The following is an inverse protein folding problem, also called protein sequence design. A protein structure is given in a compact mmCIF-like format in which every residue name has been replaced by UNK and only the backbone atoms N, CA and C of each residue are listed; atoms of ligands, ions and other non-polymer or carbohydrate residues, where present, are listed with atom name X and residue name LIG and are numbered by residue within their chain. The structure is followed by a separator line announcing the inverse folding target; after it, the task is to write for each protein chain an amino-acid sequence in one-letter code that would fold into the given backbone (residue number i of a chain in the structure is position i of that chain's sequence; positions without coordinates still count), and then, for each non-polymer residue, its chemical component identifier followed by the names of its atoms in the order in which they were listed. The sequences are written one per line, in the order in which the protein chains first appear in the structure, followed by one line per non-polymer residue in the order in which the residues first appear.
data_IF_316847199296
#
_entry.id   IF_316847199296
#
_cell.length_a   1.000
_cell.length_b   1.000
_cell.length_c   1.000
_cell.angle_alpha   90.00
_cell.angle_beta   90.00
_cell.angle_gamma   90.00
#
_symmetry.space_group_name_H-M   'P 1'
#
loop_
_entity.id
_entity.type
_entity.pdbx_description
1 polymer ?
#
# COMPACT_ATOMS: atom_id res chain seq x y z
N UNK A 1 73.48 -51.93 -12.78
CA UNK A 1 73.86 -50.86 -12.10
C UNK A 1 74.18 -49.88 -12.14
N UNK A 2 74.35 -48.57 -11.20
CA UNK A 2 74.47 -47.31 -10.88
C UNK A 2 73.03 -46.34 -11.23
N UNK A 3 72.07 -46.01 -9.87
CA UNK A 3 71.61 -45.07 -10.07
C UNK A 3 71.97 -43.76 -10.25
N UNK A 4 71.21 -43.18 -10.93
CA UNK A 4 71.55 -41.32 -11.71
C UNK A 4 70.40 -40.87 -10.99
N UNK A 5 70.32 -40.31 -9.33
CA UNK A 5 69.12 -39.09 -9.28
C UNK A 5 69.34 -38.16 -9.41
N UNK A 6 67.97 -37.33 -10.52
CA UNK A 6 67.67 -36.33 -10.73
C UNK A 6 67.23 -35.40 -10.01
N UNK A 7 67.74 -34.28 -9.31
CA UNK A 7 67.26 -33.41 -8.15
C UNK A 7 66.41 -32.38 -9.52
N UNK A 8 65.12 -32.59 -9.33
CA UNK A 8 64.57 -31.20 -9.42
C UNK A 8 64.19 -30.30 -8.44
N UNK A 9 64.81 -28.95 -9.30
CA UNK A 9 64.58 -27.75 -8.36
C UNK A 9 63.35 -27.00 -9.20
N UNK A 10 62.35 -27.18 -8.22
CA UNK A 10 60.73 -26.77 -8.25
C UNK A 10 60.94 -25.06 -7.65
N UNK A 11 61.19 -24.22 -8.61
CA UNK A 11 61.29 -22.76 -8.60
C UNK A 11 60.09 -22.39 -8.24
N UNK A 12 59.22 -22.03 -6.73
CA UNK A 12 58.01 -21.97 -6.53
C UNK A 12 57.70 -20.11 -6.36
N UNK A 13 57.33 -19.90 -7.92
CA UNK A 13 56.64 -18.50 -8.05
C UNK A 13 55.90 -18.24 -7.60
N UNK A 14 55.90 -17.30 -6.00
CA UNK A 14 55.01 -17.01 -5.12
C UNK A 14 54.47 -15.83 -6.04
N UNK A 15 52.89 -16.17 -6.40
CA UNK A 15 52.03 -14.85 -7.27
C UNK A 15 51.48 -14.33 -5.75
N UNK A 16 52.02 -13.48 -5.36
CA UNK A 16 51.15 -12.27 -4.73
C UNK A 16 49.65 -11.68 -5.15
N UNK A 17 49.21 -12.24 -5.24
CA UNK A 17 47.70 -11.30 -6.15
C UNK A 17 47.03 -10.46 -4.84
N UNK A 18 47.84 -9.41 -4.91
CA UNK A 18 47.47 -7.51 -4.59
C UNK A 18 45.60 -8.19 -4.31
N UNK A 19 44.91 -8.89 -3.52
CA UNK A 19 43.72 -8.48 -3.33
C UNK A 19 43.13 -6.93 -3.27
N UNK A 20 43.51 -6.38 -4.22
CA UNK A 20 42.87 -4.48 -4.01
C UNK A 20 41.21 -4.55 -3.21
N UNK A 21 41.06 -4.57 -1.98
CA UNK A 21 39.67 -4.40 -1.16
C UNK A 21 39.73 -3.07 -1.80
N UNK A 22 38.45 -3.23 -2.61
CA UNK A 22 37.52 -1.92 -3.00
C UNK A 22 37.15 -1.56 -1.65
N UNK A 23 37.68 -0.67 -1.21
CA UNK A 23 36.77 -0.13 0.05
C UNK A 23 35.67 0.52 -0.28
N UNK A 24 35.08 -0.11 -0.19
CA UNK A 24 33.32 -0.07 -0.38
C UNK A 24 32.74 1.62 0.85
N UNK A 25 32.82 2.90 0.26
CA UNK A 25 33.00 3.95 0.94
C UNK A 25 31.47 3.49 1.47
N UNK A 26 30.90 3.27 2.40
CA UNK A 26 30.00 2.90 3.39
C UNK A 26 29.03 3.83 3.46
N UNK A 27 29.71 5.56 3.31
CA UNK A 27 29.27 6.97 3.68
C UNK A 27 29.35 7.48 3.20
N UNK A 28 29.33 7.79 1.96
CA UNK A 28 29.53 8.54 0.87
C UNK A 28 28.47 9.57 1.12
N UNK A 29 28.27 10.80 0.98
CA UNK A 29 27.25 11.83 1.39
C UNK A 29 27.30 12.05 0.09
N UNK A 30 25.71 12.20 -0.54
CA UNK A 30 25.23 12.52 -1.98
C UNK A 30 24.26 14.13 -1.43
N UNK A 31 23.76 14.41 -0.57
CA UNK A 31 23.52 15.33 -0.86
C UNK A 31 23.31 15.97 0.94
N UNK A 32 23.45 17.21 1.07
CA UNK A 32 23.17 18.00 2.46
C UNK A 32 21.66 18.75 2.43
N UNK A 33 20.71 18.53 3.21
CA UNK A 33 19.50 19.26 3.17
C UNK A 33 19.43 19.63 4.75
N UNK A 34 19.66 21.08 5.04
CA UNK A 34 19.88 22.24 6.15
C UNK A 34 21.24 21.32 6.67
N UNK A 35 20.46 20.56 7.84
CA UNK A 35 21.35 19.79 9.05
C UNK A 35 21.67 18.37 8.81
N UNK A 36 20.71 17.80 8.26
CA UNK A 36 20.49 16.12 7.57
C UNK A 36 21.68 16.39 6.39
N UNK A 37 21.73 14.75 6.25
CA UNK A 37 22.83 14.31 5.19
C UNK A 37 21.78 13.02 3.88
N UNK A 38 21.61 13.13 2.98
CA UNK A 38 21.21 11.96 2.46
C UNK A 38 22.62 11.59 1.79
N UNK A 39 22.86 9.79 1.92
CA UNK A 39 24.09 9.41 1.22
C UNK A 39 24.06 8.45 0.34
N UNK A 40 24.70 7.63 0.58
CA UNK A 40 24.81 6.80 -0.71
C UNK A 40 24.12 5.65 -0.74
N UNK A 41 24.07 5.23 0.26
CA UNK A 41 23.55 3.59 0.56
C UNK A 41 21.87 4.20 0.96
N UNK A 42 21.31 5.61 1.46
CA UNK A 42 20.35 6.22 1.52
C UNK A 42 19.23 5.84 0.44
N UNK A 43 20.14 6.65 -1.08
CA UNK A 43 20.03 6.39 -2.45
C UNK A 43 19.72 4.90 -3.11
N UNK A 44 20.75 3.99 -2.52
CA UNK A 44 20.53 2.59 -3.20
C UNK A 44 19.48 2.21 -2.48
N UNK A 45 19.42 2.15 -1.05
CA UNK A 45 17.92 1.81 -0.58
C UNK A 45 16.81 2.37 -0.60
N UNK A 46 16.83 3.34 -1.66
CA UNK A 46 15.43 4.29 -2.07
C UNK A 46 15.24 3.36 -3.38
N UNK A 47 16.28 3.33 -4.06
CA UNK A 47 16.23 2.73 -4.96
C UNK A 47 15.95 1.00 -5.42
N UNK A 48 16.02 0.35 -4.38
CA UNK A 48 16.07 -1.11 -3.97
C UNK A 48 14.11 -1.17 -3.76
N UNK A 49 14.13 -0.27 -2.90
CA UNK A 49 12.41 -0.29 -2.69
C UNK A 49 11.05 0.15 -4.01
N UNK A 50 11.65 1.11 -4.35
CA UNK A 50 11.17 1.61 -5.79
C UNK A 50 11.05 0.44 -6.59
N UNK A 51 11.92 -0.03 -7.40
CA UNK A 51 11.92 -1.07 -7.94
C UNK A 51 11.57 -2.49 -7.32
N UNK A 52 10.80 -2.57 -5.75
CA UNK A 52 10.27 -3.77 -5.26
C UNK A 52 8.58 -3.58 -5.35
N UNK A 53 8.50 -2.50 -5.22
CA UNK A 53 7.22 -1.84 -5.38
C UNK A 53 6.77 -2.12 -6.82
N UNK A 54 7.57 -1.36 -7.71
CA UNK A 54 6.94 -1.40 -9.32
C UNK A 54 6.99 -2.96 -9.45
N UNK A 55 8.16 -4.06 -8.94
CA UNK A 55 7.28 -5.36 -9.15
C UNK A 55 6.21 -6.19 -8.79
N UNK A 56 5.73 -5.30 -7.44
CA UNK A 56 4.50 -5.98 -6.78
C UNK A 56 3.47 -5.22 -7.84
N UNK A 57 3.46 -4.44 -7.99
CA UNK A 57 2.40 -3.44 -9.02
C UNK A 57 2.50 -4.11 -10.70
N UNK A 58 3.72 -4.22 -11.49
CA UNK A 58 3.41 -4.03 -12.47
C UNK A 58 4.80 -5.83 -13.00
N UNK A 59 4.99 -6.68 -12.10
CA UNK A 59 5.53 -7.95 -12.19
C UNK A 59 6.54 -7.77 -13.58
N UNK A 60 6.61 -8.38 -14.39
CA UNK A 60 7.61 -8.36 -15.69
C UNK A 60 7.78 -6.89 -16.22
N UNK A 61 7.10 -5.90 -16.34
CA UNK A 61 6.98 -4.78 -16.74
C UNK A 61 8.17 -3.72 -15.91
N UNK A 62 8.09 -4.35 -14.46
CA UNK A 62 8.92 -3.22 -13.49
C UNK A 62 10.37 -2.46 -14.29
N UNK A 63 10.78 -3.42 -14.68
CA UNK A 63 12.00 -2.76 -15.58
C UNK A 63 12.01 -1.59 -15.77
N UNK A 64 10.79 -1.33 -17.03
CA UNK A 64 10.64 0.23 -17.66
C UNK A 64 9.91 1.13 -17.06
N UNK A 65 9.35 0.73 -15.52
CA UNK A 65 8.94 1.66 -15.59
C UNK A 65 9.99 2.24 -14.22
N UNK A 66 10.74 1.28 -13.54
CA UNK A 66 12.13 2.01 -13.07
C UNK A 66 12.98 2.43 -13.46
N UNK A 67 13.33 2.68 -14.63
CA UNK A 67 14.47 3.31 -15.91
C UNK A 67 13.68 5.17 -16.23
N UNK A 68 12.28 5.14 -15.90
CA UNK A 68 11.87 6.39 -16.24
C UNK A 68 11.74 7.16 -14.31
N UNK A 69 11.45 6.22 -13.15
CA UNK A 69 11.28 7.10 -11.89
C UNK A 69 12.29 7.20 -11.27
N UNK A 70 13.72 5.86 -11.74
CA UNK A 70 14.82 5.83 -10.86
C UNK A 70 15.51 7.19 -10.78
N UNK A 71 15.15 8.27 -11.78
CA UNK A 71 15.84 9.15 -11.21
C UNK A 71 15.18 10.56 -10.47
N UNK A 72 14.11 10.46 -10.02
CA UNK A 72 13.25 10.96 -8.97
C UNK A 72 13.81 10.79 -7.12
N UNK A 73 14.54 9.44 -7.35
CA UNK A 73 14.49 8.45 -5.38
C UNK A 73 15.46 10.01 -4.89
N UNK A 74 15.91 10.62 -5.63
CA UNK A 74 17.10 11.67 -4.47
C UNK A 74 16.19 12.75 -4.38
N UNK A 75 15.27 13.20 -5.34
CA UNK A 75 14.74 14.38 -5.02
C UNK A 75 13.68 13.93 -3.71
N UNK A 76 12.61 12.65 -4.60
CA UNK A 76 11.65 11.98 -2.85
C UNK A 76 12.49 11.70 -1.86
N UNK A 77 13.73 11.67 -1.68
CA UNK A 77 14.79 11.28 -0.66
C UNK A 77 14.62 12.75 0.26
N UNK A 78 15.25 13.73 -0.99
CA UNK A 78 14.89 15.44 -0.23
C UNK A 78 13.93 15.51 0.55
N UNK A 79 12.51 15.20 -0.36
CA UNK A 79 11.26 16.01 -0.37
C UNK A 79 11.05 15.16 1.30
N UNK A 80 10.88 14.28 1.36
CA UNK A 80 11.03 12.82 2.67
C UNK A 80 11.22 13.81 3.51
N UNK A 81 13.03 14.41 3.72
CA UNK A 81 13.49 14.52 4.56
C UNK A 81 13.40 16.22 5.39
N UNK A 82 12.97 17.41 4.27
CA UNK A 82 12.02 18.38 4.47
C UNK A 82 10.79 18.58 5.15
N UNK A 83 10.04 17.08 5.07
CA UNK A 83 9.22 17.13 5.32
C UNK A 83 8.88 16.23 7.08
N UNK A 84 10.06 15.49 7.16
CA UNK A 84 10.52 15.58 8.78
C UNK A 84 10.96 16.14 9.47
N UNK A 85 11.68 17.25 8.74
CA UNK A 85 11.96 18.24 9.93
C UNK A 85 11.24 19.28 10.00
N UNK A 86 10.27 19.64 9.15
CA UNK A 86 8.96 19.43 9.49
C UNK A 86 7.53 19.53 10.40
N UNK A 87 7.80 18.14 10.29
CA UNK A 87 7.41 17.34 11.48
C UNK A 87 7.58 17.73 12.86
N UNK A 88 9.25 17.44 13.08
CA UNK A 88 10.05 18.04 14.17
C UNK A 88 9.82 19.78 14.67
N UNK A 89 9.56 20.53 13.59
CA UNK A 89 8.83 21.72 14.19
C UNK A 89 7.80 22.31 14.50
N UNK A 90 7.10 21.33 14.41
CA UNK A 90 5.50 20.86 14.61
C UNK A 90 5.14 20.13 15.64
N UNK A 91 5.89 19.80 16.08
CA UNK A 91 6.39 18.45 17.39
C UNK A 91 5.57 17.66 17.09
N UNK A 92 5.72 16.98 15.56
CA UNK A 92 4.43 15.91 15.56
C UNK A 92 5.57 14.71 15.73
N UNK A 93 5.58 13.78 16.50
CA UNK A 93 6.51 12.49 16.40
C UNK A 93 6.05 11.16 16.14
N UNK A 94 4.46 11.16 16.09
CA UNK A 94 4.28 9.81 15.31
C UNK A 94 4.38 8.31 16.09
N UNK A 95 4.78 8.91 17.38
CA UNK A 95 5.27 7.57 18.29
C UNK A 95 4.25 6.31 18.28
N UNK A 96 2.58 7.15 18.98
CA UNK A 96 1.42 6.22 19.39
C UNK A 96 1.01 6.07 18.06
N UNK A 97 0.92 6.72 17.34
CA UNK A 97 0.95 6.15 15.48
C UNK A 97 1.34 4.94 15.12
N UNK A 98 2.37 5.14 15.18
CA UNK A 98 3.52 4.10 14.76
C UNK A 98 3.34 2.45 15.56
N UNK A 99 3.16 2.20 17.12
CA UNK A 99 2.56 1.34 17.98
C UNK A 99 1.17 0.67 17.15
N UNK A 100 0.44 1.95 16.84
CA UNK A 100 -0.66 1.07 16.59
C UNK A 100 -0.67 0.90 14.92
N UNK A 101 -0.24 0.98 14.15
CA UNK A 101 0.01 0.82 12.56
C UNK A 101 0.27 -0.45 12.55
N UNK A 102 1.73 -0.95 13.17
CA UNK A 102 2.46 -2.27 13.49
C UNK A 102 1.36 -3.07 13.86
N UNK A 103 1.03 -3.00 15.26
CA UNK A 103 -0.45 -3.95 15.37
C UNK A 103 -1.36 -4.30 14.25
N UNK A 104 -1.74 -3.13 13.61
CA UNK A 104 -2.32 -3.28 12.34
C UNK A 104 -1.80 -4.34 11.34
N UNK A 105 -0.76 -3.81 10.92
CA UNK A 105 0.30 -4.59 10.20
C UNK A 105 0.14 -6.72 10.63
N UNK A 106 0.25 -6.80 12.12
CA UNK A 106 0.55 -7.68 13.08
C UNK A 106 -1.20 -8.36 12.38
N UNK A 107 -2.40 -7.95 12.92
CA UNK A 107 -3.18 -8.71 12.35
C UNK A 107 -3.47 -8.79 11.00
N UNK A 108 -3.61 -8.17 10.16
CA UNK A 108 -3.74 -8.08 8.80
C UNK A 108 -2.84 -9.50 8.64
N UNK A 109 -2.17 -9.50 8.72
CA UNK A 109 -1.09 -11.08 8.64
C UNK A 109 -1.26 -11.93 9.25
N UNK A 110 -2.05 -11.79 10.15
CA UNK A 110 -2.54 -12.91 10.86
C UNK A 110 -1.42 -13.56 11.78
N UNK A 111 -0.44 -12.54 12.42
CA UNK A 111 0.40 -12.97 13.28
C UNK A 111 0.58 -13.12 14.65
N UNK A 112 0.83 -13.94 15.48
CA UNK A 112 0.15 -13.71 16.90
C UNK A 112 0.90 -12.92 18.26
N UNK A 113 1.91 -12.71 17.61
CA UNK A 113 2.84 -11.43 18.49
C UNK A 113 3.92 -10.16 17.44
N UNK A 114 4.32 -9.46 18.41
CA UNK A 114 5.37 -8.31 17.92
C UNK A 114 6.38 -8.77 17.23
N UNK A 115 7.10 -10.08 18.27
CA UNK A 115 8.07 -10.85 17.90
C UNK A 115 8.02 -11.62 16.56
N UNK A 116 7.07 -11.65 15.76
CA UNK A 116 6.89 -12.37 14.73
C UNK A 116 6.60 -11.29 13.65
N UNK A 117 6.05 -10.29 13.59
CA UNK A 117 6.66 -8.89 12.90
C UNK A 117 7.68 -8.49 12.49
N UNK A 118 8.78 -8.77 13.49
CA UNK A 118 9.83 -8.37 13.62
C UNK A 118 10.42 -9.44 12.81
N UNK A 119 10.48 -10.94 13.14
CA UNK A 119 11.21 -12.10 12.33
C UNK A 119 10.88 -12.15 10.73
N UNK A 120 9.16 -11.11 10.66
CA UNK A 120 8.76 -11.20 8.97
C UNK A 120 9.67 -10.14 8.62
N UNK A 121 9.87 -9.17 9.27
CA UNK A 121 10.64 -7.75 8.54
C UNK A 121 12.45 -7.95 8.35
N UNK A 122 12.54 -9.24 9.22
CA UNK A 122 14.11 -9.67 9.48
C UNK A 122 14.41 -10.61 8.26
N UNK A 123 13.64 -11.26 7.87
CA UNK A 123 12.99 -11.94 6.92
C UNK A 123 13.41 -11.89 5.46
N UNK A 124 12.51 -10.33 5.33
CA UNK A 124 12.67 -9.69 4.15
C UNK A 124 13.84 -9.06 3.86
N UNK A 125 14.97 -8.88 4.89
CA UNK A 125 16.27 -7.90 4.96
C UNK A 125 16.13 -6.73 5.84
N UNK A 126 15.17 -6.42 6.13
CA UNK A 126 14.90 -5.16 6.95
C UNK A 126 15.14 -5.04 8.28
N UNK A 127 15.67 -4.52 8.88
CA UNK A 127 16.21 -4.95 10.19
C UNK A 127 15.04 -3.89 11.13
N UNK A 128 14.64 -4.43 12.58
CA UNK A 128 13.43 -3.86 12.60
C UNK A 128 13.28 -2.33 13.37
N UNK A 129 14.51 -2.11 13.46
CA UNK A 129 14.68 -0.74 13.98
C UNK A 129 14.51 0.47 12.33
N UNK A 130 14.88 0.22 11.52
CA UNK A 130 14.53 0.79 9.79
C UNK A 130 12.88 0.31 9.77
N UNK A 131 12.52 -1.16 10.00
CA UNK A 131 11.37 -1.40 9.71
C UNK A 131 10.02 0.12 10.78
N UNK A 132 10.67 0.03 11.89
CA UNK A 132 9.53 0.83 12.76
C UNK A 132 9.99 2.32 12.34
N UNK A 133 11.54 2.95 11.97
CA UNK A 133 11.54 4.33 11.46
C UNK A 133 10.89 4.35 10.10
N UNK A 134 11.23 3.50 9.15
CA UNK A 134 10.24 3.63 7.99
C UNK A 134 8.05 3.96 8.22
N UNK A 135 7.92 3.31 9.11
CA UNK A 135 6.39 3.45 9.48
C UNK A 135 6.23 5.07 10.08
N UNK A 136 7.38 5.17 11.16
CA UNK A 136 7.35 6.39 11.89
C UNK A 136 7.52 7.62 10.77
N UNK A 137 8.60 7.73 9.74
CA UNK A 137 8.64 8.54 8.90
C UNK A 137 7.22 8.58 8.19
N UNK A 138 6.54 7.71 7.29
CA UNK A 138 5.72 7.82 6.84
C UNK A 138 4.24 8.53 7.10
N UNK A 139 3.90 8.23 8.65
CA UNK A 139 2.84 8.75 9.70
C UNK A 139 3.33 10.43 10.14
N UNK A 140 4.48 10.84 9.82
CA UNK A 140 5.20 12.03 10.51
C UNK A 140 5.05 12.76 8.72
N UNK A 141 5.36 12.43 8.12
CA UNK A 141 5.24 13.38 6.26
C UNK A 141 3.37 13.31 6.10
N UNK A 142 2.64 12.13 6.32
CA UNK A 142 1.15 12.45 6.15
C UNK A 142 0.39 12.80 7.17
N UNK A 143 1.18 13.65 8.30
CA UNK A 143 0.59 14.15 9.08
C UNK A 143 1.02 15.22 9.13
N UNK A 144 2.13 15.63 8.86
CA UNK A 144 2.60 16.89 8.09
C UNK A 144 1.67 17.51 7.03
N UNK A 145 1.31 16.41 5.84
CA UNK A 145 0.88 17.11 4.81
C UNK A 145 -0.55 17.21 5.10
N UNK A 146 -1.19 16.20 5.82
CA UNK A 146 -2.78 16.94 6.27
C UNK A 146 -2.60 18.14 7.21
N UNK A 147 -2.24 17.95 8.03
CA UNK A 147 -1.71 19.54 8.76
C UNK A 147 -1.88 20.42 7.60
N UNK A 148 -0.57 20.93 6.86
CA UNK A 148 0.22 22.17 6.21
C UNK A 148 -0.66 22.03 4.92
N UNK A 149 -1.58 20.92 4.44
CA UNK A 149 -2.06 21.41 3.02
C UNK A 149 -3.55 20.70 2.83
N UNK A 150 -3.48 19.64 3.87
CA UNK A 150 -4.94 18.94 3.46
C UNK A 150 -5.96 19.93 4.08
N UNK A 151 -5.46 20.03 5.06
CA UNK A 151 -6.31 20.54 6.54
C UNK A 151 -6.41 22.06 5.27
N UNK A 152 -5.89 22.84 4.54
CA UNK A 152 -6.18 23.91 3.57
C UNK A 152 -7.50 23.93 2.16
N UNK A 153 -7.43 22.65 2.04
CA UNK A 153 -7.89 22.24 0.59
C UNK A 153 -10.17 21.74 1.16
N UNK A 154 -10.64 23.03 0.45
CA UNK A 154 -12.09 23.60 0.46
C UNK A 154 -12.50 22.90 -0.94
N UNK A 155 -13.46 22.16 -0.67
CA UNK A 155 -14.24 21.55 -1.81
C UNK A 155 -15.73 22.05 -1.68
N UNK A 156 -16.27 22.39 -2.54
CA UNK A 156 -17.71 23.48 -2.35
C UNK A 156 -18.71 22.32 -3.21
N UNK A 157 -19.60 22.57 -2.49
CA UNK A 157 -21.22 22.05 -3.72
C UNK A 157 -21.37 21.71 -5.10
N UNK A 158 -20.68 23.03 -5.01
CA UNK A 158 -20.83 23.43 -6.60
C UNK A 158 -19.66 22.82 -7.37
N UNK A 159 -18.00 22.30 -6.75
CA UNK A 159 -17.44 21.63 -7.44
C UNK A 159 -18.20 19.80 -7.36
N UNK A 160 -18.22 19.76 -5.97
CA UNK A 160 -19.02 18.34 -5.99
C UNK A 160 -19.93 17.96 -7.15
N UNK A 161 -21.02 18.55 -7.31
CA UNK A 161 -22.21 18.61 -8.55
C UNK A 161 -21.37 18.64 -9.87
N UNK A 162 -20.84 19.76 -10.26
CA UNK A 162 -20.16 19.71 -11.46
C UNK A 162 -19.10 18.57 -12.01
N UNK A 163 -18.07 18.07 -11.13
CA UNK A 163 -17.06 16.91 -10.83
C UNK A 163 -18.27 15.76 -11.23
N UNK A 164 -19.49 15.06 -10.67
CA UNK A 164 -20.50 14.40 -10.76
C UNK A 164 -21.19 14.12 -11.85
N UNK A 165 -21.22 15.44 -12.56
CA UNK A 165 -22.01 15.77 -14.32
C UNK A 165 -21.30 15.48 -14.86
N UNK A 166 -19.97 15.81 -14.70
CA UNK A 166 -18.87 15.60 -15.68
C UNK A 166 -18.69 14.29 -15.88
N UNK A 167 -18.61 13.37 -14.69
CA UNK A 167 -17.83 12.04 -14.60
C UNK A 167 -19.47 11.06 -14.74
N UNK A 168 -20.28 11.40 -15.05
CA UNK A 168 -21.48 10.46 -14.57
C UNK A 168 -21.74 9.03 -15.62
N UNK A 169 -20.94 9.16 -16.54
CA UNK A 169 -20.44 8.05 -17.44
C UNK A 169 -19.88 6.79 -16.79
N UNK A 170 -18.75 7.66 -16.31
CA UNK A 170 -17.73 6.67 -15.47
C UNK A 170 -17.93 5.99 -14.14
N UNK A 171 -19.14 6.71 -13.73
CA UNK A 171 -19.79 6.08 -12.46
C UNK A 171 -20.98 4.95 -13.03
N UNK A 172 -21.32 4.54 -13.96
CA UNK A 172 -22.54 3.57 -14.18
C UNK A 172 -22.18 2.55 -14.02
N UNK A 173 -23.18 1.91 -12.95
CA UNK A 173 -22.76 0.59 -12.57
C UNK A 173 -23.85 -0.81 -12.98
N UNK A 174 -23.39 -1.89 -13.26
CA UNK A 174 -25.02 -2.73 -13.74
C UNK A 174 -25.76 -2.66 -12.33
N UNK A 175 -26.78 -3.48 -12.58
CA UNK A 175 -27.54 -4.45 -11.83
C UNK A 175 -27.12 -5.09 -10.78
N UNK A 176 -26.91 -4.76 -9.27
CA UNK A 176 -26.44 -6.06 -8.04
C UNK A 176 -27.21 -5.96 -6.98
N UNK A 177 -27.53 -7.45 -6.75
CA UNK A 177 -27.78 -7.45 -5.25
C UNK A 177 -26.57 -8.12 -4.63
N UNK A 178 -26.93 -7.65 -3.14
CA UNK A 178 -25.62 -8.62 -1.86
C UNK A 178 -27.37 -9.87 -1.67
N UNK A 179 -26.46 -10.92 -1.44
CA UNK A 179 -27.30 -12.57 -0.82
C UNK A 179 -26.76 -12.69 0.04
N UNK A 180 -27.29 -13.25 1.21
CA UNK A 180 -27.29 -14.07 2.02
C UNK A 180 -27.58 -15.61 1.98
N UNK A 181 -27.40 -16.55 2.26
CA UNK A 181 -27.78 -18.11 1.98
C UNK A 181 -27.67 -18.81 3.19
N UNK A 182 -28.96 -19.48 3.37
CA UNK A 182 -28.81 -20.76 3.91
C UNK A 182 -29.05 -22.49 3.33
N UNK A 183 -28.54 -23.14 3.04
CA UNK A 183 -28.02 -24.24 2.48
C UNK A 183 -28.17 -25.56 3.48
N UNK A 184 -29.57 -26.44 3.22
CA UNK A 184 -29.88 -27.62 3.56
C UNK A 184 -30.03 -28.47 2.53
N UNK A 185 -28.60 -29.27 2.83
CA UNK A 185 -28.23 -30.39 1.76
C UNK A 185 -28.96 -31.65 1.47
N UNK A 186 -29.03 -32.14 0.34
CA UNK A 186 -29.70 -33.60 0.45
C UNK A 186 -28.73 -34.33 -0.01
N UNK A 187 -27.08 -33.97 -0.16
CA UNK A 187 -26.34 -34.95 -0.94
C UNK A 187 -25.70 -36.00 0.48
N UNK A 188 -25.64 -37.23 0.13
CA UNK A 188 -25.41 -38.07 1.18
C UNK A 188 -23.77 -37.66 1.48
N UNK A 189 -23.39 -38.11 2.97
CA UNK A 189 -22.12 -37.67 3.46
C UNK A 189 -21.01 -38.90 2.93
N UNK A 190 -20.10 -38.56 1.91
CA UNK A 190 -19.44 -39.23 1.37
C UNK A 190 -19.50 -39.96 -0.21
N UNK A 191 -20.83 -39.49 -0.72
CA UNK A 191 -20.84 -40.07 -2.43
C UNK A 191 -21.89 -38.43 -2.87
N UNK A 192 -20.98 -37.31 -2.92
CA UNK A 192 -21.43 -36.07 -3.55
C UNK A 192 -22.44 -35.71 -4.97
N UNK A 193 -22.04 -37.18 -5.47
CA UNK A 193 -22.54 -37.36 -7.27
C UNK A 193 -23.73 -38.52 -6.87
N UNK A 194 -24.29 -38.91 -5.68
CA UNK A 194 -25.44 -39.65 -5.70
C UNK A 194 -26.60 -39.05 -5.30
N UNK A 195 -27.62 -39.42 -6.21
CA UNK A 195 -29.21 -38.90 -6.82
C UNK A 195 -29.76 -39.09 -4.80
N UNK A 196 -30.25 -38.21 -4.02
CA UNK A 196 -31.11 -38.25 -2.52
C UNK A 196 -32.48 -39.34 -3.03
N UNK A 197 -32.46 -40.12 -1.69
CA UNK A 197 -33.98 -40.54 -1.86
C UNK A 197 -34.54 -39.52 -1.30
N UNK A 198 -36.50 -39.82 -1.98
CA UNK A 198 -37.61 -39.46 -1.55
C UNK A 198 -37.89 -38.51 -0.61
N UNK A 199 -37.13 -39.72 0.46
CA UNK A 199 -37.27 -38.87 2.52
C UNK A 199 -36.51 -38.29 2.39
N UNK A 200 -35.17 -38.45 1.73
CA UNK A 200 -34.08 -37.21 2.30
C UNK A 200 -34.49 -35.67 1.68
N UNK A 201 -35.56 -35.63 0.36
CA UNK A 201 -35.57 -34.77 -0.28
C UNK A 201 -37.08 -33.77 0.45
N UNK A 202 -37.78 -34.70 0.73
CA UNK A 202 -38.80 -34.50 1.66
C UNK A 202 -38.61 -33.55 3.44
N UNK A 203 -37.83 -34.26 4.18
CA UNK A 203 -36.91 -33.90 5.29
C UNK A 203 -36.28 -32.40 4.82
N UNK A 204 -35.36 -32.23 4.22
CA UNK A 204 -34.78 -31.15 3.61
C UNK A 204 -36.21 -30.18 2.91
N UNK A 205 -36.85 -30.64 2.43
CA UNK A 205 -37.37 -29.11 2.18
C UNK A 205 -38.34 -28.63 3.00
N UNK A 206 -38.84 -29.43 4.09
CA UNK A 206 -39.62 -29.21 5.29
C UNK A 206 -38.76 -28.36 6.30
N UNK A 207 -37.38 -28.57 6.57
CA UNK A 207 -35.85 -27.77 7.33
C UNK A 207 -36.21 -26.53 6.83
N UNK A 208 -35.79 -26.61 5.37
CA UNK A 208 -35.51 -25.28 4.97
C UNK A 208 -36.97 -24.15 4.81
N UNK A 209 -38.49 -25.15 4.76
CA UNK A 209 -39.56 -24.28 4.84
C UNK A 209 -39.86 -23.88 6.44
N UNK A 210 -39.52 -24.19 7.44
CA UNK A 210 -39.26 -24.13 9.19
C UNK A 210 -38.48 -22.80 9.01
N UNK A 211 -37.29 -22.61 8.73
CA UNK A 211 -36.11 -22.16 8.81
C UNK A 211 -36.80 -20.70 7.96
N UNK A 212 -37.31 -20.59 6.90
CA UNK A 212 -37.74 -19.27 6.29
C UNK A 212 -38.88 -18.97 7.08
N UNK A 213 -40.00 -19.75 7.46
CA UNK A 213 -40.91 -19.64 8.86
C UNK A 213 -40.75 -18.66 10.24
N UNK A 214 -39.16 -19.39 10.56
CA UNK A 214 -38.87 -18.63 12.01
C UNK A 214 -37.73 -17.22 11.06
N UNK A 215 -37.64 -17.23 9.60
CA UNK A 215 -36.99 -15.66 9.49
C UNK A 215 -37.93 -14.97 9.33
N UNK A 216 -39.86 -15.38 8.68
CA UNK A 216 -40.52 -14.27 8.46
C UNK A 216 -41.18 -14.03 9.92
N UNK A 217 -40.97 -14.74 10.84
CA UNK A 217 -41.36 -14.22 12.43
C UNK A 217 -40.47 -13.35 13.09
N UNK A 218 -39.05 -13.14 12.64
CA UNK A 218 -38.40 -12.22 12.72
C UNK A 218 -36.82 -13.12 13.55
N UNK A 219 -36.67 -13.91 13.39
CA UNK A 219 -35.25 -14.95 13.98
C UNK A 219 -34.39 -14.26 13.18
N UNK A 220 -33.17 -14.20 13.36
CA UNK A 220 -31.99 -13.76 12.72
C UNK A 220 -31.60 -14.80 11.30
N UNK A 221 -31.32 -14.00 10.30
CA UNK A 221 -30.81 -14.99 9.18
C UNK A 221 -29.75 -15.37 9.35
N UNK A 222 -28.42 -14.63 9.61
CA UNK A 222 -26.98 -14.78 10.28
C UNK A 222 -26.89 -16.00 10.64
N UNK A 223 -28.29 -15.76 12.17
CA UNK A 223 -27.90 -16.91 13.13
C UNK A 223 -28.39 -18.29 12.77
N UNK A 224 -29.75 -18.04 12.02
CA UNK A 224 -29.80 -19.42 11.61
C UNK A 224 -29.10 -19.93 10.47
N UNK A 225 -28.39 -19.09 9.76
CA UNK A 225 -26.63 -19.74 8.68
C UNK A 225 -26.36 -20.37 9.44
N UNK A 226 -25.41 -19.75 10.49
CA UNK A 226 -24.39 -20.18 11.41
C UNK A 226 -24.93 -21.19 12.05
N UNK A 227 -26.01 -22.08 12.36
CA UNK A 227 -26.56 -23.20 13.15
C UNK A 227 -26.87 -23.80 11.93
N UNK A 228 -27.56 -23.91 10.69
CA UNK A 228 -28.22 -25.30 10.11
C UNK A 228 -27.67 -25.10 8.67
N UNK A 229 -26.82 -24.12 8.33
CA UNK A 229 -26.63 -23.88 7.08
C UNK A 229 -25.51 -24.66 6.30
N UNK A 230 -25.50 -26.02 5.63
CA UNK A 230 -24.65 -27.08 5.33
C UNK A 230 -23.81 -26.07 4.37
N UNK A 231 -23.47 -24.75 3.51
CA UNK A 231 -22.68 -24.61 3.30
C UNK A 231 -21.28 -23.92 3.71
N UNK A 232 -20.05 -24.65 3.83
CA UNK A 232 -18.94 -24.59 4.57
C UNK A 232 -18.31 -22.88 4.27
N UNK A 233 -18.25 -22.55 3.41
CA UNK A 233 -17.77 -21.49 3.06
C UNK A 233 -18.62 -20.02 3.54
N UNK A 234 -19.79 -19.94 3.28
CA UNK A 234 -20.83 -18.99 3.82
C UNK A 234 -21.42 -19.05 5.49
N UNK A 235 -21.59 -20.43 5.77
CA UNK A 235 -22.06 -20.05 6.92
C UNK A 235 -21.27 -19.44 8.38
N UNK A 236 -20.49 -19.66 8.05
CA UNK A 236 -19.48 -19.05 9.78
C UNK A 236 -19.39 -17.64 9.12
N UNK A 237 -19.54 -16.71 8.54
CA UNK A 237 -20.13 -15.16 8.12
C UNK A 237 -21.37 -15.08 8.06
N UNK A 238 -22.43 -16.19 8.81
CA UNK A 238 -23.80 -15.63 8.23
C UNK A 238 -24.78 -16.04 7.38
N UNK A 239 -23.91 -16.65 6.58
CA UNK A 239 -24.26 -16.95 4.96
C UNK A 239 -24.34 -15.59 4.15
N UNK A 240 -23.02 -14.63 4.40
CA UNK A 240 -22.97 -13.97 3.25
C UNK A 240 -22.40 -14.72 2.00
N UNK A 241 -22.88 -14.04 0.60
CA UNK A 241 -22.40 -14.51 -0.59
C UNK A 241 -22.06 -13.66 -1.19
N UNK A 242 -21.65 -12.56 -0.81
CA UNK A 242 -21.12 -11.16 -1.54
C UNK A 242 -22.33 -10.14 -2.61
N UNK A 243 -22.01 -10.14 -3.55
CA UNK A 243 -22.34 -9.17 -4.42
C UNK A 243 -22.75 -10.28 -6.00
N UNK A 244 -23.49 -10.00 -6.50
CA UNK A 244 -24.09 -10.70 -7.90
C UNK A 244 -24.71 -9.75 -8.56
N UNK A 245 -24.21 -9.67 -9.66
CA UNK A 245 -24.22 -8.73 -10.86
C UNK A 245 -25.64 -9.68 -11.67
N UNK A 246 -26.14 -8.94 -12.27
CA UNK A 246 -27.21 -9.22 -13.34
C UNK A 246 -26.55 -10.14 -14.43
N UNK A 247 -26.87 -11.29 -14.79
CA UNK A 247 -26.08 -12.53 -16.22
C UNK A 247 -25.28 -13.51 -15.21
N UNK A 248 -24.97 -13.46 -13.82
CA UNK A 248 -23.40 -14.01 -13.25
C UNK A 248 -24.55 -15.26 -12.40
N UNK A 249 -25.99 -15.76 -12.83
CA UNK A 249 -26.85 -16.19 -11.99
C UNK A 249 -27.77 -17.34 -13.23
N UNK A 250 -27.86 -18.38 -12.68
CA UNK A 250 -29.20 -19.07 -13.57
C UNK A 250 -30.60 -17.55 -13.89
N UNK A 251 -30.63 -18.20 -15.42
CA UNK A 251 -31.69 -16.74 -15.12
C UNK A 251 -33.08 -17.25 -14.45
N UNK A 252 -33.86 -18.57 -14.31
CA UNK A 252 -34.80 -18.35 -12.78
C UNK A 252 -34.62 -17.88 -11.56
N UNK A 253 -33.46 -18.43 -10.89
CA UNK A 253 -33.29 -17.96 -10.06
C UNK A 253 -32.48 -15.88 -9.95
N UNK A 254 -31.78 -15.93 -11.05
CA UNK A 254 -31.86 -14.40 -10.96
C UNK A 254 -33.18 -13.42 -11.17
N UNK A 255 -34.08 -14.06 -12.18
CA UNK A 255 -35.45 -13.60 -12.50
C UNK A 255 -36.43 -13.49 -11.14
N UNK A 256 -36.04 -14.09 -9.74
CA UNK A 256 -36.44 -14.19 -8.83
C UNK A 256 -35.84 -13.53 -7.49
N UNK A 257 -34.40 -13.53 -7.50
CA UNK A 257 -33.87 -13.17 -6.64
C UNK A 257 -33.89 -11.39 -7.15
N UNK A 258 -33.75 -10.61 -8.19
CA UNK A 258 -33.59 -9.31 -8.29
C UNK A 258 -35.28 -8.47 -8.63
N UNK A 259 -36.37 -9.58 -8.28
CA UNK A 259 -37.43 -9.27 -8.26
C UNK A 259 -37.96 -8.53 -6.92
N UNK A 260 -36.74 -9.39 -6.06
CA UNK A 260 -37.05 -9.42 -4.51
C UNK A 260 -36.82 -7.85 -3.82
N UNK A 261 -37.32 -7.28 -3.09
CA UNK A 261 -37.43 -6.06 -1.96
C UNK A 261 -36.14 -6.66 -1.38
N UNK A 262 -35.03 -5.58 -1.01
CA UNK A 262 -34.03 -5.81 0.32
C UNK A 262 -34.85 -6.40 1.48
N UNK A 263 -34.72 -7.16 2.18
CA UNK A 263 -34.82 -7.90 3.61
C UNK A 263 -35.59 -8.79 3.06
N UNK A 264 -35.94 -8.99 1.87
CA UNK A 264 -36.76 -10.30 1.67
C UNK A 264 -36.47 -11.97 1.57
N UNK A 265 -36.73 -12.62 1.61
CA UNK A 265 -36.40 -14.07 2.03
C UNK A 265 -36.86 -14.65 0.64
N UNK A 266 -36.65 -15.65 0.05
CA UNK A 266 -37.33 -16.93 -0.92
C UNK A 266 -37.58 -17.94 -0.43
N UNK A 267 -38.36 -18.33 -1.49
CA UNK A 267 -38.98 -19.29 -0.88
C UNK A 267 -37.54 -20.54 -1.18
N UNK A 268 -38.06 -21.89 -0.03
CA UNK A 268 -37.10 -22.27 -0.62
C UNK A 268 -36.75 -22.91 -2.03
N UNK A 269 -35.69 -22.64 -2.96
CA UNK A 269 -35.59 -22.94 -4.09
C UNK A 269 -34.46 -24.55 -4.05
N UNK A 270 -34.97 -25.52 -4.81
CA UNK A 270 -34.45 -26.78 -5.38
C UNK A 270 -33.06 -26.49 -6.01
N UNK A 271 -32.09 -27.21 -5.51
CA UNK A 271 -31.02 -27.22 -6.35
C UNK A 271 -30.29 -28.56 -6.38
N UNK A 272 -28.77 -28.84 -7.27
CA UNK A 272 -28.43 -30.10 -7.05
C UNK A 272 -27.95 -30.15 -5.86
N UNK A 273 -27.03 -29.16 -5.01
CA UNK A 273 -27.11 -29.70 -3.56
C UNK A 273 -27.97 -29.93 -2.42
N UNK A 274 -28.93 -29.31 -2.75
CA UNK A 274 -30.02 -29.38 -1.76
C UNK A 274 -31.10 -28.50 -1.35
N UNK A 275 -31.66 -27.88 -0.80
CA UNK A 275 -32.94 -27.03 -0.60
C UNK A 275 -31.62 -25.18 -0.32
N UNK A 276 -32.47 -24.23 -0.69
CA UNK A 276 -31.53 -22.82 -0.67
C UNK A 276 -32.67 -22.06 -0.33
N UNK A 277 -32.48 -21.51 1.08
CA UNK A 277 -33.10 -20.06 1.23
C UNK A 277 -31.55 -18.86 0.60
N UNK A 278 -32.73 -17.99 -0.07
CA UNK A 278 -31.94 -16.52 -0.24
C UNK A 278 -32.68 -15.36 0.35
N UNK A 279 -31.74 -14.81 0.81
CA UNK A 279 -32.21 -12.97 1.15
C UNK A 279 -31.28 -12.24 0.74
N UNK A 280 -32.12 -10.71 0.19
CA UNK A 280 -31.50 -9.91 -0.27
C UNK A 280 -31.34 -8.84 0.74
N UNK A 281 -29.91 -8.54 0.95
CA UNK A 281 -29.54 -7.78 2.30
C UNK A 281 -29.40 -6.06 1.40
N UNK A 282 -28.89 -6.36 0.24
CA UNK A 282 -28.56 -4.81 -0.71
C UNK A 282 -28.90 -4.76 -2.10
N UNK A 283 -29.69 -4.00 -2.21
CA UNK A 283 -29.97 -4.00 -4.28
C UNK A 283 -29.62 -2.67 -4.92
N UNK A 284 -28.41 -2.84 -5.72
CA UNK A 284 -28.24 -1.84 -6.54
C UNK A 284 -28.81 -1.58 -8.23
N UNK A 285 -29.49 -0.66 -8.27
CA UNK A 285 -29.91 -0.07 -9.42
C UNK A 285 -29.10 -0.25 -10.47
N UNK A 286 -29.32 -0.59 -12.12
CA UNK A 286 -28.27 -0.46 -13.15
C UNK A 286 -28.56 0.86 -12.94
N UNK A 287 -27.73 1.48 -13.68
CA UNK A 287 -27.55 2.98 -13.99
C UNK A 287 -26.42 3.71 -13.17
N UNK A 288 -26.47 5.49 -13.19
CA UNK A 288 -25.36 6.28 -12.81
C UNK A 288 -26.11 6.51 -10.89
N UNK A 289 -25.60 6.05 -10.43
CA UNK A 289 -26.20 6.54 -8.99
C UNK A 289 -26.20 8.17 -8.63
N UNK A 290 -27.33 7.85 -8.17
CA UNK A 290 -27.77 9.55 -7.48
C UNK A 290 -26.62 10.18 -6.65
N UNK A 291 -26.27 11.49 -7.16
CA UNK A 291 -25.34 11.97 -6.61
C UNK A 291 -24.83 11.83 -4.11
N UNK A 292 -26.20 11.42 -3.84
CA UNK A 292 -26.34 11.62 -2.19
C UNK A 292 -25.50 10.09 -2.08
N UNK A 293 -25.70 8.98 -2.99
CA UNK A 293 -25.38 7.78 -2.55
C UNK A 293 -23.89 7.66 -3.28
N UNK A 294 -22.84 8.83 -3.73
CA UNK A 294 -21.54 8.47 -4.13
C UNK A 294 -20.89 10.01 -3.92
N UNK A 295 -21.97 10.91 -3.14
CA UNK A 295 -20.82 11.93 -2.85
C UNK A 295 -19.64 11.75 -1.47
N UNK A 296 -19.46 11.00 -0.40
CA UNK A 296 -18.33 11.24 -0.32
C UNK A 296 -17.12 10.40 -1.20
N UNK A 297 -17.48 9.76 -2.32
CA UNK A 297 -16.92 9.68 -3.49
C UNK A 297 -16.19 10.26 -4.00
N UNK A 298 -16.94 11.21 -4.42
CA UNK A 298 -17.01 12.47 -5.03
C UNK A 298 -16.10 13.47 -4.48
N UNK A 299 -16.24 13.69 -2.82
CA UNK A 299 -15.44 14.45 -2.63
C UNK A 299 -14.02 14.31 -2.30
N UNK A 300 -13.91 12.63 -1.84
CA UNK A 300 -12.30 11.98 -1.70
C UNK A 300 -11.81 11.91 -3.14
N UNK A 301 -12.40 11.87 -4.28
CA UNK A 301 -12.05 12.11 -5.27
C UNK A 301 -11.20 13.41 -5.81
N UNK A 302 -12.08 14.43 -5.82
CA UNK A 302 -12.17 15.76 -6.03
C UNK A 302 -10.84 16.58 -4.70
N UNK A 303 -10.84 16.17 -3.56
CA UNK A 303 -9.79 16.37 -2.48
C UNK A 303 -8.15 15.85 -2.84
N UNK A 304 -8.38 14.28 -3.54
CA UNK A 304 -6.93 13.65 -3.75
C UNK A 304 -6.10 14.41 -4.95
N UNK A 305 -7.68 14.92 -6.01
CA UNK A 305 -7.16 15.98 -7.33
C UNK A 305 -6.41 17.23 -7.27
N UNK A 306 -6.80 17.92 -6.12
CA UNK A 306 -6.51 19.24 -4.87
C UNK A 306 -5.33 18.89 -4.46
N UNK A 307 -5.09 17.71 -3.73
CA UNK A 307 -3.79 17.52 -2.93
C UNK A 307 -2.85 17.49 -3.64
N UNK A 308 -2.69 16.76 -4.94
CA UNK A 308 -1.44 16.56 -5.28
C UNK A 308 -0.89 17.49 -5.73
N UNK A 309 -1.39 19.06 -6.74
CA UNK A 309 -0.77 19.85 -7.17
C UNK A 309 -0.57 20.65 -5.26
N UNK A 310 -1.23 20.87 -4.82
CA UNK A 310 -1.14 21.86 -3.66
C UNK A 310 0.11 21.19 -2.57
N UNK A 311 0.31 19.78 -2.38
CA UNK A 311 1.35 18.90 -1.76
C UNK A 311 2.73 19.80 -3.10
N UNK A 312 2.64 19.82 -4.25
CA UNK A 312 4.08 20.03 -4.97
C UNK A 312 4.32 21.14 -4.70
N UNK A 313 2.90 22.09 -4.36
CA UNK A 313 3.53 23.72 -4.03
C UNK A 313 4.14 24.03 -2.76
N UNK A 314 3.73 22.98 -1.95
CA UNK A 314 4.31 22.92 -0.72
C UNK A 314 5.63 22.95 -0.57
N UNK A 315 5.75 21.53 -1.42
CA UNK A 315 7.21 20.72 -1.52
C UNK A 315 8.20 22.19 -1.88
N UNK A 316 7.96 22.73 -3.21
CA UNK A 316 8.59 23.68 -3.75
C UNK A 316 9.00 24.57 -2.97
N UNK A 317 7.75 25.14 -1.74
CA UNK A 317 8.17 26.59 -0.91
C UNK A 317 8.68 26.25 0.37
N UNK A 318 9.24 25.00 0.26
CA UNK A 318 10.00 23.94 2.11
C UNK A 318 11.89 23.91 1.17
N UNK A 319 11.91 23.12 0.25
CA UNK A 319 12.90 23.80 -0.94
C UNK A 319 13.26 25.19 -0.93
N UNK A 320 12.66 25.88 -1.50
CA UNK A 320 12.84 27.25 -1.59
C UNK A 320 13.75 28.20 -0.17
N UNK A 321 12.78 27.35 1.11
CA UNK A 321 13.42 27.85 2.34
C UNK A 321 14.53 27.06 2.87
N UNK A 322 15.20 26.11 2.32
CA UNK A 322 15.89 25.07 3.02
C UNK A 322 17.49 25.21 2.52
N UNK A 323 18.03 25.03 2.88
CA UNK A 323 19.32 25.05 2.16
C UNK A 323 19.80 23.59 1.47
N UNK A 324 19.74 22.83 0.79
CA UNK A 324 19.77 22.17 -0.43
C UNK A 324 20.99 22.11 -1.00
N UNK A 325 22.49 21.35 -1.12
CA UNK A 325 23.67 21.00 -1.75
C UNK A 325 23.56 19.55 -1.97
N UNK A 326 23.70 19.53 -2.91
CA UNK A 326 23.88 18.34 -4.22
C UNK A 326 25.37 18.20 -4.77
N UNK A 327 25.71 17.01 -4.66
CA UNK A 327 27.33 16.46 -4.69
C UNK A 327 27.44 16.25 -6.48
N UNK A 328 28.11 17.04 -7.17
CA UNK A 328 28.62 16.62 -8.36
C UNK A 328 28.41 15.33 -8.71
N UNK A 329 27.47 14.99 -9.95
CA UNK A 329 27.61 13.67 -10.17
C UNK A 329 26.07 12.95 -9.61
N UNK A 330 25.33 14.02 -9.03
CA UNK A 330 24.09 13.68 -8.58
C UNK A 330 23.08 14.42 -9.31
N UNK A 331 21.82 14.48 -9.49
CA UNK A 331 20.65 15.23 -9.95
C UNK A 331 19.51 15.18 -9.02
N UNK A 332 19.48 16.07 -8.70
CA UNK A 332 17.99 16.31 -7.63
C UNK A 332 17.04 16.99 -9.14
N UNK A 333 16.31 16.35 -9.29
CA UNK A 333 15.18 16.42 -10.76
C UNK A 333 13.58 17.30 -9.85
N UNK A 334 14.09 17.57 -8.66
CA UNK A 334 13.29 18.79 -7.67
C UNK A 334 13.64 20.06 -7.86
N UNK A 335 15.14 20.10 -7.72
CA UNK A 335 15.66 21.55 -7.91
C UNK A 335 14.72 22.53 -8.39
N UNK A 336 14.85 23.46 -7.45
CA UNK A 336 13.96 24.53 -7.87
C UNK A 336 14.97 25.89 -8.67
N UNK A 337 14.95 26.65 -9.65
CA UNK A 337 15.66 27.23 -9.92
C UNK A 337 15.35 28.47 -8.81
N UNK A 338 15.20 29.51 -8.06
CA UNK A 338 15.23 29.70 -6.99
C UNK A 338 15.57 29.19 -5.74
N UNK A 339 16.66 27.83 -5.32
CA UNK A 339 17.31 26.99 -4.50
C UNK A 339 18.43 28.10 -4.19
N UNK A 340 18.34 28.50 -2.74
CA UNK A 340 19.72 29.58 -2.18
C UNK A 340 21.31 28.57 -2.68
N UNK A 341 21.37 28.79 -3.20
CA UNK A 341 23.52 28.26 -3.74
C UNK A 341 24.09 28.69 -2.36
N UNK A 342 24.68 27.98 -1.82
CA UNK A 342 25.36 28.37 -0.76
C UNK A 342 26.75 29.49 -1.44
N UNK A 343 27.35 30.75 -0.77
CA UNK A 343 27.76 31.26 -1.45
C UNK A 343 29.15 30.87 -0.28
N UNK A 344 30.12 30.12 -1.07
CA UNK A 344 31.46 29.62 -0.24
C UNK A 344 32.36 30.46 -0.07
N UNK A 345 32.39 31.39 0.74
CA UNK A 345 33.40 32.07 0.91
C UNK A 345 34.89 31.47 1.24
N UNK A 346 35.25 31.26 0.06
CA UNK A 346 36.87 30.50 0.66
C UNK A 346 37.49 31.10 1.50
N UNK A 347 37.63 30.64 2.76
CA UNK A 347 38.59 31.75 3.95
C UNK A 347 39.97 31.44 3.38
N UNK A 348 40.41 30.51 2.34
CA UNK A 348 41.89 30.56 1.86
C UNK A 348 42.42 31.89 0.93
N UNK A 349 41.67 32.44 0.69
CA UNK A 349 42.17 34.07 0.14
C UNK A 349 42.14 34.87 1.20
N UNK A 350 42.20 34.95 2.66
CA UNK A 350 41.96 35.69 3.38
C UNK A 350 44.17 35.41 4.20
N UNK A 351 44.12 34.11 4.22
CA UNK A 351 45.25 33.90 5.12
C UNK A 351 46.47 33.87 3.95
N UNK A 352 46.45 34.07 2.57
CA UNK A 352 47.57 34.23 1.96
C UNK A 352 48.01 35.90 1.23
N UNK A 353 46.76 36.27 1.49
CA UNK A 353 47.12 38.46 1.56
C UNK A 353 47.65 38.97 3.02
N UNK A 354 47.40 38.20 4.56
CA UNK A 354 47.63 38.40 5.48
C UNK A 354 49.38 37.95 5.27
N UNK A 355 50.03 36.72 4.79
CA UNK A 355 51.06 35.97 4.66
C UNK A 355 52.17 36.80 3.70
N UNK A 356 51.80 37.67 2.48
CA UNK A 356 52.35 38.34 1.76
C UNK A 356 52.45 39.79 2.54
N UNK A 357 51.54 40.57 3.39
CA UNK A 357 51.73 41.65 4.08
C UNK A 357 53.00 41.61 5.18
N UNK A 358 52.73 40.69 5.38
CA UNK A 358 54.25 40.00 6.55
C UNK A 358 55.50 39.97 5.76
N UNK A 359 55.71 39.50 4.84
CA UNK A 359 56.73 39.38 3.98
C UNK A 359 57.30 40.33 3.30
N UNK A 360 56.73 42.02 3.54
CA UNK A 360 57.31 42.93 2.93
C UNK A 360 57.64 44.50 3.62
N UNK A 361 57.89 43.56 5.49
CA UNK A 361 58.32 44.37 6.66
C UNK A 361 59.42 44.17 7.47
N UNK A 362 59.91 43.03 6.86
CA UNK A 362 61.65 42.90 7.15
C UNK A 362 62.68 43.00 6.28
N UNK A 363 62.83 43.87 5.60
CA UNK A 363 63.63 44.37 4.71
C UNK A 363 64.12 45.72 4.81
N UNK A 364 64.19 46.64 5.66
CA UNK A 364 65.35 47.76 6.30
C UNK A 364 66.01 47.60 7.59
#
# INVERSE_FOLDING_TARGET
MTKRVWIALFSLIAVSTCVFAADSVIFEIIAHINGEVVTRSDLQRGQEMLMNDLRQQYGAEADKYYQDRQKDVLRDLIDQDLLLQKGKELGITGDNETIKRIDEIRKQLNLETMEDVQRAAEKEGVSWEDFKQNIKNGIVTQQVISREVGAHIQITHEEVQAFYDQHKQEMQQPEQVRLEEILISTQPKGSPDADPDDATLAAAQKKAQELRDQIRKGASFEDLAKKNSDDANSAAQGGDLGYFKRGSMVKSMEDTIFAMKVGDVSDPVRTKQGFILMKVTEHTQAGVPPLKDVEDKVQSAIYYQKLTPAVRAYLTKLREQAYIDVKPGFVDSGASPNETKPIFVNTTTQDQAKKKKKKKVLVF
#
